data_IF_387007692930
#
_entry.id   IF_387007692930
#
_cell.length_a   1.000
_cell.length_b   1.000
_cell.length_c   1.000
_cell.angle_alpha   90.00
_cell.angle_beta   90.00
_cell.angle_gamma   90.00
#
_symmetry.space_group_name_H-M   'P 1'
#
loop_
_entity.id
_entity.type
_entity.pdbx_description
1 polymer ?
#
# COMPACT_ATOMS: atom_id res chain seq x y z
N UNK A 1 6.50 -73.40 15.42
CA UNK A 1 5.78 -73.35 16.26
C UNK A 1 5.30 -73.27 17.79
N UNK A 2 5.58 -72.27 18.24
CA UNK A 2 6.04 -71.93 19.61
C UNK A 2 5.65 -70.55 20.04
N UNK A 3 4.03 -70.65 20.44
CA UNK A 3 3.62 -69.37 21.05
C UNK A 3 4.28 -68.37 22.49
N UNK A 4 3.66 -67.17 22.32
CA UNK A 4 3.47 -66.62 23.45
C UNK A 4 4.85 -66.16 24.39
N UNK A 5 5.33 -64.75 24.52
CA UNK A 5 5.53 -64.46 25.62
C UNK A 5 4.41 -63.49 26.47
N UNK A 6 3.82 -64.14 27.44
CA UNK A 6 3.35 -62.69 28.17
C UNK A 6 3.91 -61.69 29.07
N UNK A 7 3.42 -60.49 28.59
CA UNK A 7 3.14 -59.38 29.79
C UNK A 7 4.19 -58.39 30.75
N UNK A 8 3.53 -57.04 30.27
CA UNK A 8 3.90 -56.19 31.29
C UNK A 8 4.66 -55.06 31.07
N UNK A 9 4.45 -54.10 30.05
CA UNK A 9 4.82 -53.00 29.66
C UNK A 9 3.06 -52.06 29.93
N UNK A 10 2.32 -51.28 31.43
CA UNK A 10 1.56 -50.90 31.08
C UNK A 10 1.83 -49.46 31.94
N UNK A 11 0.96 -48.77 30.94
CA UNK A 11 0.65 -47.22 31.89
C UNK A 11 2.37 -45.89 32.14
N UNK A 12 2.98 -46.25 31.49
CA UNK A 12 4.54 -45.09 31.03
C UNK A 12 3.70 -43.92 30.19
N UNK A 13 2.79 -43.96 29.47
CA UNK A 13 2.42 -43.22 28.09
C UNK A 13 1.56 -42.05 28.68
N UNK A 14 0.79 -42.09 29.60
CA UNK A 14 -0.89 -41.80 29.94
C UNK A 14 -0.12 -40.21 30.91
N UNK A 15 1.05 -40.55 31.67
CA UNK A 15 1.83 -39.15 32.60
C UNK A 15 2.48 -37.81 32.27
N UNK A 16 2.38 -37.86 30.40
CA UNK A 16 2.84 -36.80 30.55
C UNK A 16 2.01 -35.46 29.19
N UNK A 17 0.16 -35.99 29.77
CA UNK A 17 -0.32 -34.80 29.23
C UNK A 17 -0.85 -34.14 30.43
N UNK A 18 -0.81 -34.05 31.62
CA UNK A 18 -0.91 -33.18 32.50
C UNK A 18 -0.72 -32.19 33.18
N UNK A 19 0.72 -31.53 31.94
CA UNK A 19 1.42 -30.61 32.67
C UNK A 19 1.66 -29.26 31.26
N UNK A 20 0.75 -29.19 30.80
CA UNK A 20 1.21 -28.25 29.59
C UNK A 20 -0.29 -27.29 29.87
N UNK A 21 -1.56 -27.58 30.49
CA UNK A 21 -2.35 -26.49 30.75
C UNK A 21 -2.47 -26.09 32.35
N UNK A 22 -1.21 -25.68 32.99
CA UNK A 22 -0.84 -24.65 33.51
C UNK A 22 -0.83 -23.03 33.23
N UNK A 23 -2.14 -22.30 32.91
CA UNK A 23 -2.08 -21.07 33.66
C UNK A 23 -0.95 -20.37 32.74
N UNK A 24 -0.91 -19.53 31.78
CA UNK A 24 -0.96 -18.10 31.33
C UNK A 24 -2.39 -17.41 31.64
N UNK A 25 -3.12 -17.04 32.19
CA UNK A 25 -3.86 -16.12 32.09
C UNK A 25 -2.78 -14.63 31.84
N UNK A 26 -2.62 -14.37 30.69
CA UNK A 26 -2.67 -12.86 30.24
C UNK A 26 -3.65 -12.43 29.55
N UNK A 27 -4.80 -11.93 30.33
CA UNK A 27 -5.86 -11.10 29.98
C UNK A 27 -5.34 -10.28 29.36
N UNK A 28 -5.42 -9.87 28.07
CA UNK A 28 -5.11 -8.94 27.42
C UNK A 28 -4.01 -8.21 27.64
N UNK A 29 -2.73 -8.30 26.73
CA UNK A 29 -2.40 -8.24 25.60
C UNK A 29 -3.09 -8.10 24.27
N UNK A 30 -4.15 -6.84 24.98
CA UNK A 30 -4.71 -5.80 23.83
C UNK A 30 -3.26 -4.99 23.48
N UNK A 31 -2.41 -4.92 22.40
CA UNK A 31 -1.64 -4.12 21.56
C UNK A 31 -2.91 -3.64 20.87
N UNK A 32 -3.42 -2.59 21.70
CA UNK A 32 -4.28 -1.28 21.17
C UNK A 32 -3.16 -0.54 20.25
N UNK A 33 -3.31 -1.03 19.31
CA UNK A 33 -2.95 -0.48 17.77
C UNK A 33 -3.60 0.44 17.57
N UNK A 34 -2.70 1.76 18.66
CA UNK A 34 -3.25 3.16 18.08
C UNK A 34 -3.09 3.27 16.79
N UNK A 35 -4.53 3.05 15.83
CA UNK A 35 -4.79 3.72 14.85
C UNK A 35 -4.28 5.23 14.99
N UNK A 36 -3.17 5.88 14.70
CA UNK A 36 -2.88 7.48 14.76
C UNK A 36 -3.73 8.16 13.36
N UNK A 37 -4.53 8.39 13.46
CA UNK A 37 -5.00 8.80 12.26
C UNK A 37 -3.93 9.93 11.84
N UNK A 38 -2.96 9.16 10.96
CA UNK A 38 -1.98 9.79 9.81
C UNK A 38 -3.05 10.52 8.99
N UNK A 39 -2.85 12.24 9.37
CA UNK A 39 -3.26 13.49 8.91
C UNK A 39 -2.39 13.10 7.21
N UNK A 40 -3.48 12.32 6.28
CA UNK A 40 -3.03 12.14 5.05
C UNK A 40 -3.14 14.02 4.56
N UNK A 41 -2.19 14.36 4.35
CA UNK A 41 -1.59 15.75 3.41
C UNK A 41 -2.01 15.07 2.45
N UNK A 42 -2.62 15.23 1.78
CA UNK A 42 -3.10 14.80 -0.06
C UNK A 42 -2.55 16.65 -0.50
N UNK A 43 -1.03 16.13 -0.72
CA UNK A 43 -0.03 17.46 -1.18
C UNK A 43 -1.38 18.01 -2.50
N UNK A 44 -1.57 19.17 -2.18
CA UNK A 44 -2.75 19.38 -3.22
C UNK A 44 -2.04 19.91 -4.38
N UNK A 45 -0.94 20.05 -4.57
CA UNK A 45 0.22 20.42 -5.34
C UNK A 45 -0.16 19.00 -6.48
N UNK A 46 0.02 17.83 -6.05
CA UNK A 46 0.07 16.18 -7.27
C UNK A 46 -1.81 16.29 -7.71
N UNK A 47 -2.79 17.24 -6.81
CA UNK A 47 -4.12 16.89 -7.40
C UNK A 47 -4.39 17.54 -8.36
N UNK A 48 -3.41 18.95 -8.94
CA UNK A 48 -4.26 20.06 -9.52
C UNK A 48 -2.85 19.81 -11.45
N UNK A 49 -3.22 19.43 -12.12
CA UNK A 49 -2.72 19.83 -12.85
C UNK A 49 -2.07 20.50 -13.97
N UNK A 50 -1.76 21.79 -14.82
CA UNK A 50 -1.74 22.63 -15.34
C UNK A 50 -3.13 22.51 -16.39
N UNK A 51 -4.34 23.44 -16.74
CA UNK A 51 -5.43 23.04 -17.39
C UNK A 51 -4.98 23.41 -18.70
N UNK A 52 -5.78 22.55 -19.10
CA UNK A 52 -5.31 22.12 -20.88
C UNK A 52 -5.98 23.79 -21.65
N UNK A 53 -4.93 24.83 -22.59
CA UNK A 53 -5.40 25.54 -23.13
C UNK A 53 -6.94 25.48 -23.97
N UNK A 54 -7.61 26.83 -23.99
CA UNK A 54 -8.24 26.80 -24.95
C UNK A 54 -8.41 26.43 -25.98
N UNK A 55 -9.10 26.06 -27.17
CA UNK A 55 -8.73 25.91 -28.29
C UNK A 55 -9.09 27.46 -29.08
N UNK A 56 -8.14 27.96 -29.46
CA UNK A 56 -8.22 29.01 -30.68
C UNK A 56 -9.46 29.56 -31.10
N UNK A 57 -10.16 30.57 -31.00
CA UNK A 57 -11.26 30.51 -32.14
C UNK A 57 -10.96 30.93 -33.10
N UNK A 58 -12.23 30.51 -33.97
CA UNK A 58 -12.28 30.97 -35.03
C UNK A 58 -12.19 32.06 -36.15
N UNK A 59 -11.81 32.94 -36.96
CA UNK A 59 -10.80 31.75 -38.05
C UNK A 59 -9.76 31.73 -37.45
N UNK A 60 -9.38 30.43 -37.28
CA UNK A 60 -7.58 29.99 -36.69
C UNK A 60 -6.62 30.45 -37.88
N UNK A 61 -5.63 30.97 -37.17
CA UNK A 61 -4.17 31.44 -38.35
C UNK A 61 -3.77 29.88 -37.75
N UNK A 62 -2.59 29.37 -38.62
CA UNK A 62 -1.42 28.97 -38.52
C UNK A 62 -0.93 28.99 -37.29
N UNK A 63 -0.20 30.09 -37.17
CA UNK A 63 0.74 30.84 -35.59
C UNK A 63 -0.31 30.09 -34.65
N UNK A 64 -1.58 30.77 -34.55
CA UNK A 64 -2.58 30.45 -33.50
C UNK A 64 -2.70 29.07 -33.18
N UNK A 65 -2.89 28.04 -34.26
CA UNK A 65 -2.83 26.64 -34.39
C UNK A 65 -1.57 25.96 -33.31
N UNK A 66 -0.54 26.40 -33.85
CA UNK A 66 0.77 26.26 -33.32
C UNK A 66 1.26 26.65 -32.13
N UNK A 67 0.64 27.66 -31.44
CA UNK A 67 1.03 27.85 -30.14
C UNK A 67 -0.09 26.96 -29.14
N UNK A 68 -1.31 26.99 -29.42
CA UNK A 68 -2.24 25.93 -29.24
C UNK A 68 -1.47 24.54 -29.08
N UNK A 69 -1.32 24.15 -29.77
CA UNK A 69 -0.57 22.68 -29.65
C UNK A 69 0.48 22.41 -28.73
N UNK A 70 1.75 23.16 -28.65
CA UNK A 70 2.78 23.86 -27.74
C UNK A 70 2.59 23.92 -26.77
N UNK A 71 1.42 24.50 -26.14
CA UNK A 71 0.50 24.74 -24.78
C UNK A 71 -0.27 23.30 -24.30
N UNK A 72 -0.89 22.97 -25.73
CA UNK A 72 -1.18 21.89 -24.92
C UNK A 72 -0.25 20.42 -24.57
N UNK A 73 0.82 20.21 -25.46
CA UNK A 73 2.17 19.53 -24.98
C UNK A 73 2.95 19.85 -24.07
N UNK A 74 2.78 20.98 -23.20
CA UNK A 74 3.24 21.38 -22.08
C UNK A 74 2.77 20.69 -21.20
N UNK A 75 1.35 21.42 -20.78
CA UNK A 75 0.34 20.95 -19.90
C UNK A 75 0.38 19.55 -19.74
N UNK A 76 -0.10 18.85 -21.08
CA UNK A 76 0.31 17.33 -20.82
C UNK A 76 1.34 16.83 -20.18
N UNK A 77 2.29 17.49 -20.40
CA UNK A 77 3.13 17.03 -19.37
C UNK A 77 3.70 17.37 -18.02
N UNK A 78 3.05 18.29 -17.57
CA UNK A 78 3.38 18.29 -16.46
C UNK A 78 2.21 17.00 -15.77
N UNK A 79 0.90 17.27 -16.25
CA UNK A 79 -0.04 16.00 -15.83
C UNK A 79 1.07 14.86 -15.64
N UNK A 80 1.40 14.23 -16.59
CA UNK A 80 2.13 12.78 -16.87
C UNK A 80 3.24 13.07 -15.88
N UNK A 81 3.88 14.11 -15.33
CA UNK A 81 4.89 14.19 -14.57
C UNK A 81 4.54 14.07 -13.02
N UNK A 82 3.50 14.77 -12.98
CA UNK A 82 2.42 14.48 -11.50
C UNK A 82 2.00 13.00 -11.07
N UNK A 83 1.44 12.18 -12.14
CA UNK A 83 0.96 10.88 -12.33
C UNK A 83 2.37 10.14 -12.11
N UNK A 84 3.37 10.54 -12.65
CA UNK A 84 4.27 9.78 -12.03
C UNK A 84 4.99 9.76 -10.78
N UNK A 85 5.14 10.95 -9.99
CA UNK A 85 5.22 11.26 -8.82
C UNK A 85 4.30 10.43 -7.85
N UNK A 86 3.27 10.28 -8.42
CA UNK A 86 1.92 9.73 -7.51
C UNK A 86 2.62 8.54 -7.50
N UNK A 87 2.51 7.48 -8.96
CA UNK A 87 3.24 6.34 -8.60
C UNK A 87 4.77 6.11 -7.86
N UNK A 88 5.56 6.66 -8.03
CA UNK A 88 6.87 6.83 -7.19
C UNK A 88 6.76 6.58 -5.71
N UNK A 89 5.53 7.44 -5.05
CA UNK A 89 4.67 7.75 -3.76
C UNK A 89 3.93 6.17 -3.69
N UNK A 90 3.69 5.64 -4.29
CA UNK A 90 2.91 4.30 -3.86
C UNK A 90 3.92 3.14 -3.78
N UNK A 91 5.24 3.14 -4.92
CA UNK A 91 5.77 2.48 -4.12
C UNK A 91 7.03 2.78 -3.40
N UNK A 92 7.03 3.54 -2.68
CA UNK A 92 7.59 4.18 -1.35
C UNK A 92 9.11 4.87 -1.98
N UNK A 93 9.09 5.23 -3.15
CA UNK A 93 10.22 6.74 -3.89
C UNK A 93 9.65 7.84 -3.54
N UNK A 94 10.69 8.57 -3.62
CA UNK A 94 10.44 10.14 -3.59
C UNK A 94 10.46 10.21 -4.84
N UNK A 95 9.96 11.86 -4.94
CA UNK A 95 9.95 12.33 -6.39
C UNK A 95 10.41 14.05 -6.33
N UNK A 96 10.64 14.36 -7.09
CA UNK A 96 11.24 15.93 -7.65
C UNK A 96 10.03 16.96 -7.34
N UNK A 97 8.76 16.31 -6.58
CA UNK A 97 7.92 17.79 -6.54
C UNK A 97 7.66 17.80 -4.98
N UNK A 98 8.08 17.55 -4.14
CA UNK A 98 8.23 18.48 -3.19
C UNK A 98 8.36 19.50 -2.77
#
# INVERSE_FOLDING_TARGET
>A
MTLMHPNRWPIAALLSIACSTACSPDPELRLMTRIEPVAMRHPAALLDCQPEPPLPPPPRSVAAALAWIIESRAAGADCRARLACIRARQDGAGCAQD
#
